data_IF_694686510745
#
_entry.id   IF_694686510745
#
_cell.length_a   1.000
_cell.length_b   1.000
_cell.length_c   1.000
_cell.angle_alpha   90.00
_cell.angle_beta   90.00
_cell.angle_gamma   90.00
#
_symmetry.space_group_name_H-M   'P 1'
#
loop_
_entity.id
_entity.type
_entity.pdbx_description
1 polymer ?
#
# COMPACT_ATOMS: atom_id res chain seq x y z
N UNK A 1 0.99 15.54 18.38
CA UNK A 1 0.67 14.85 17.00
C UNK A 1 1.87 13.21 17.09
N UNK A 2 1.47 12.62 16.57
CA UNK A 2 1.66 11.11 17.13
C UNK A 2 3.79 10.84 16.78
N UNK A 3 3.76 9.49 17.15
CA UNK A 3 5.40 9.29 16.92
C UNK A 3 5.69 8.74 15.92
N UNK A 4 6.70 8.31 15.17
CA UNK A 4 6.89 7.37 14.15
C UNK A 4 6.12 5.89 14.24
N UNK A 5 6.63 5.62 15.68
CA UNK A 5 6.09 4.43 16.21
C UNK A 5 4.92 4.14 15.98
N UNK A 6 3.78 4.85 16.15
CA UNK A 6 2.47 4.51 16.07
C UNK A 6 2.26 5.10 14.69
N UNK A 7 3.12 6.14 13.75
CA UNK A 7 2.44 5.64 12.29
C UNK A 7 2.72 4.47 11.39
N UNK A 8 3.94 4.14 11.86
CA UNK A 8 3.74 2.51 11.49
C UNK A 8 2.93 1.51 11.95
N UNK A 9 3.16 1.60 13.32
CA UNK A 9 1.70 0.69 13.97
C UNK A 9 0.15 0.72 13.15
N UNK A 10 0.02 1.95 12.75
CA UNK A 10 -1.40 2.23 12.38
C UNK A 10 -1.30 1.63 10.91
N UNK A 11 -0.37 2.06 9.79
CA UNK A 11 0.01 2.17 8.77
C UNK A 11 0.20 0.48 8.38
N UNK A 12 0.78 -0.26 9.30
CA UNK A 12 1.06 -2.15 9.29
C UNK A 12 -0.35 -2.34 9.57
N UNK A 13 -1.53 -2.41 10.52
CA UNK A 13 -2.87 -2.45 10.91
C UNK A 13 -3.72 -2.48 9.67
N UNK A 14 -3.64 -1.29 9.08
CA UNK A 14 -4.51 -0.99 8.04
C UNK A 14 -3.55 -2.05 6.56
N UNK A 15 -2.39 -2.29 6.19
CA UNK A 15 -1.75 -2.93 5.50
C UNK A 15 -2.44 -4.43 5.35
N UNK A 16 -2.23 -4.68 6.98
CA UNK A 16 -2.69 -5.96 7.12
C UNK A 16 -4.07 -6.89 7.14
N UNK A 17 -4.98 -5.21 6.96
CA UNK A 17 -6.29 -5.91 6.95
C UNK A 17 -6.70 -5.60 5.00
N UNK A 18 -6.08 -5.21 4.97
CA UNK A 18 -6.11 -4.92 3.25
C UNK A 18 -5.29 -6.32 2.73
N UNK A 19 -4.49 -6.96 2.86
CA UNK A 19 -4.25 -8.02 2.53
C UNK A 19 -5.29 -8.68 2.34
N UNK A 20 -6.33 -9.12 4.13
CA UNK A 20 -6.67 -9.77 4.05
C UNK A 20 -8.07 -9.50 2.76
N UNK A 21 -8.26 -8.36 2.54
CA UNK A 21 -9.45 -8.48 1.84
C UNK A 21 -8.95 -8.53 0.69
N UNK A 22 -7.85 -7.47 0.18
CA UNK A 22 -7.27 -8.49 -1.21
C UNK A 22 -7.75 -9.86 -1.31
N UNK A 23 -7.28 -10.86 -0.52
CA UNK A 23 -7.22 -12.39 -0.68
C UNK A 23 -8.22 -12.74 -1.03
N UNK A 24 -9.40 -12.48 0.33
CA UNK A 24 -10.55 -13.10 0.26
C UNK A 24 -11.72 -12.21 -0.91
N UNK A 25 -11.61 -11.13 -1.27
CA UNK A 25 -11.77 -10.40 -2.50
C UNK A 25 -11.34 -10.75 -4.02
N UNK A 26 -10.01 -11.28 -4.36
CA UNK A 26 -9.34 -11.73 -5.38
C UNK A 26 -10.12 -11.82 -6.83
N UNK A 27 -11.08 -12.83 -6.49
CA UNK A 27 -11.83 -12.61 -7.78
C UNK A 27 -12.83 -11.76 -8.26
N UNK A 28 -13.05 -11.57 -7.44
CA UNK A 28 -14.17 -9.95 -7.18
C UNK A 28 -13.49 -8.82 -7.85
N UNK A 29 -12.27 -8.69 -7.12
CA UNK A 29 -11.67 -7.47 -7.74
C UNK A 29 -11.20 -7.42 -9.09
N UNK A 30 -10.26 -8.88 -9.76
CA UNK A 30 -10.23 -9.17 -11.06
C UNK A 30 -11.74 -8.95 -12.27
N UNK A 31 -12.69 -9.93 -11.40
CA UNK A 31 -13.83 -9.39 -12.45
C UNK A 31 -14.23 -7.83 -12.73
N UNK A 32 -14.15 -7.39 -11.62
CA UNK A 32 -14.48 -5.32 -11.86
C UNK A 32 -13.58 -4.99 -11.86
N UNK A 33 -12.34 -5.49 -12.21
CA UNK A 33 -11.37 -4.57 -12.53
C UNK A 33 -10.94 -5.22 -14.55
N UNK A 34 -11.10 -5.83 -15.40
CA UNK A 34 -11.22 -5.90 -16.38
C UNK A 34 -12.10 -6.38 -16.96
N UNK A 35 -12.51 -5.43 -17.88
CA UNK A 35 -14.50 -5.80 -18.78
C UNK A 35 -13.86 -6.61 -19.54
N UNK A 36 -15.08 -7.99 -19.47
CA UNK A 36 -14.87 -9.18 -20.12
C UNK A 36 -13.79 -10.16 -19.70
N UNK A 37 -13.42 -9.70 -18.62
CA UNK A 37 -12.20 -10.89 -18.07
C UNK A 37 -12.98 -12.22 -17.93
N UNK A 38 -14.20 -12.17 -17.40
CA UNK A 38 -15.44 -13.64 -16.97
C UNK A 38 -15.43 -14.30 -17.87
N UNK A 39 -15.36 -13.90 -19.69
CA UNK A 39 -15.87 -14.60 -20.77
C UNK A 39 -14.85 -15.81 -20.74
N UNK A 40 -13.83 -15.68 -20.25
CA UNK A 40 -12.52 -16.64 -20.43
C UNK A 40 -12.47 -17.37 -18.69
N UNK A 41 -12.50 -18.56 -18.61
CA UNK A 41 -12.26 -18.80 -16.84
C UNK A 41 -10.73 -18.77 -16.62
N UNK A 42 -10.08 -19.27 -17.76
CA UNK A 42 -8.46 -19.19 -17.76
C UNK A 42 -7.97 -17.63 -17.15
N UNK A 43 -8.47 -17.14 -17.88
CA UNK A 43 -8.28 -15.63 -17.82
C UNK A 43 -8.54 -14.89 -16.59
N UNK A 44 -9.91 -15.03 -15.68
CA UNK A 44 -9.88 -15.27 -14.72
C UNK A 44 -9.25 -15.43 -13.43
N UNK A 45 -9.07 -17.26 -13.84
CA UNK A 45 -8.32 -17.78 -12.59
C UNK A 45 -6.88 -16.94 -12.73
N UNK A 46 -6.19 -16.85 -13.64
CA UNK A 46 -4.95 -16.29 -13.48
C UNK A 46 -5.02 -14.48 -13.32
N UNK A 47 -5.93 -13.98 -13.62
CA UNK A 47 -5.98 -12.51 -12.63
C UNK A 47 -6.73 -12.89 -11.18
N UNK A 48 -7.01 -13.66 -10.78
CA UNK A 48 -7.61 -14.05 -9.30
C UNK A 48 -5.93 -14.33 -8.97
N UNK A 49 -5.51 -15.04 -9.41
CA UNK A 49 -4.22 -15.25 -8.56
C UNK A 49 -2.91 -14.61 -8.48
N UNK A 50 -3.39 -13.86 -9.67
CA UNK A 50 -2.14 -12.10 -9.02
C UNK A 50 -2.77 -11.32 -8.01
N UNK A 51 -4.28 -11.38 -7.79
CA UNK A 51 -4.82 -10.39 -6.68
C UNK A 51 -4.01 -11.67 -5.65
N UNK A 52 -4.49 -12.51 -5.51
CA UNK A 52 -3.75 -13.30 -4.38
C UNK A 52 -2.14 -13.24 -3.77
N UNK A 53 -1.47 -13.35 -5.19
CA UNK A 53 0.10 -13.19 -4.47
C UNK A 53 0.27 -11.46 -4.23
N UNK A 54 -0.52 -10.74 -4.66
CA UNK A 54 -0.45 -8.86 -4.34
C UNK A 54 -0.74 -8.98 -2.78
N UNK A 55 -2.12 -9.78 -2.56
CA UNK A 55 -2.27 -10.16 -1.01
C UNK A 55 -1.05 -10.60 -0.14
N UNK A 56 0.00 -11.37 -0.81
CA UNK A 56 0.88 -11.78 0.12
C UNK A 56 2.12 -10.78 0.40
N UNK A 57 2.17 -9.97 -0.61
CA UNK A 57 3.46 -8.71 -0.63
C UNK A 57 2.86 -8.12 -0.24
N UNK A 58 1.13 -7.92 0.73
CA UNK A 58 0.65 -6.47 1.05
C UNK A 58 1.05 -6.98 2.53
N UNK A 59 0.88 -8.54 2.96
CA UNK A 59 0.64 -8.80 3.81
C UNK A 59 2.57 -8.64 4.45
N UNK A 60 3.11 -9.43 3.54
CA UNK A 60 4.66 -9.19 4.15
C UNK A 60 5.32 -7.76 4.37
N UNK A 61 4.92 -6.81 3.50
CA UNK A 61 5.10 -5.13 3.87
C UNK A 61 4.18 -4.53 5.03
N UNK A 62 3.22 -5.29 5.30
CA UNK A 62 2.52 -4.73 6.37
C UNK A 62 3.11 -5.50 7.99
N UNK A 63 3.67 -6.60 7.23
CA UNK A 63 4.36 -7.24 8.74
C UNK A 63 5.98 -6.82 8.81
N UNK A 64 6.41 -6.06 7.54
CA UNK A 64 7.88 -5.38 7.91
C UNK A 64 7.80 -4.33 7.98
N UNK A 65 6.70 -3.62 8.43
CA UNK A 65 6.37 -2.19 8.86
C UNK A 65 5.66 -2.03 10.36
N UNK A 66 5.20 -3.52 10.74
CA UNK A 66 5.13 -3.66 12.24
C UNK A 66 6.42 -4.07 12.82
N UNK A 67 7.21 -4.44 12.65
CA UNK A 67 8.34 -4.91 13.20
C UNK A 67 9.42 -3.46 13.48
N UNK A 68 9.15 -2.66 12.03
CA UNK A 68 10.12 -1.62 11.73
C UNK A 68 9.78 -0.50 12.42
N UNK A 69 8.29 -0.68 13.65
CA UNK A 69 8.15 0.25 14.75
C UNK A 69 8.96 0.04 16.01
N UNK A 70 9.54 -0.43 16.12
CA UNK A 70 10.81 -1.02 17.27
C UNK A 70 12.23 -0.60 17.03
N UNK A 71 12.37 -0.31 15.88
CA UNK A 71 13.58 0.89 15.28
C UNK A 71 14.13 1.96 16.35
N UNK A 72 14.93 1.96 16.69
CA UNK A 72 15.57 3.26 17.32
C UNK A 72 16.03 4.07 16.80
N UNK A 73 16.58 3.71 15.29
CA UNK A 73 16.60 5.22 14.57
C UNK A 73 16.78 4.64 12.73
N UNK A 74 16.23 5.23 12.14
CA UNK A 74 15.65 5.30 10.52
C UNK A 74 13.95 4.82 10.43
N UNK A 75 13.89 4.60 11.26
CA UNK A 75 12.13 4.31 11.11
C UNK A 75 11.26 5.98 10.28
N UNK A 76 12.03 7.12 10.59
CA UNK A 76 11.16 7.89 9.68
C UNK A 76 12.19 7.69 7.92
N UNK A 77 13.37 6.66 7.75
CA UNK A 77 13.44 6.19 6.12
C UNK A 77 12.69 5.27 5.99
N UNK A 78 12.23 4.19 6.89
CA UNK A 78 11.28 3.30 6.02
C UNK A 78 9.94 3.84 5.73
N UNK A 79 9.64 4.99 6.76
CA UNK A 79 7.97 5.71 6.37
C UNK A 79 8.29 6.48 5.03
N UNK A 80 9.46 6.84 4.56
CA UNK A 80 9.94 7.91 2.92
C UNK A 80 9.80 6.58 2.45
N UNK A 81 10.50 5.44 2.14
CA UNK A 81 10.38 4.46 1.72
C UNK A 81 9.18 3.71 1.27
N UNK A 82 8.34 3.44 2.69
CA UNK A 82 7.03 3.43 2.00
C UNK A 82 5.92 3.95 1.32
N UNK A 83 6.22 5.54 1.49
CA UNK A 83 5.49 6.45 1.02
C UNK A 83 6.09 6.83 -0.56
N UNK A 84 7.38 6.57 -0.82
CA UNK A 84 7.53 6.95 -2.12
C UNK A 84 7.40 5.65 -3.26
N UNK A 85 7.15 4.33 -2.41
CA UNK A 85 7.18 2.65 -3.12
C UNK A 85 5.58 3.16 -3.43
N UNK A 86 4.25 3.43 -2.30
CA UNK A 86 3.33 3.45 -2.39
C UNK A 86 2.90 4.54 -3.49
N UNK A 87 3.77 5.82 -3.62
CA UNK A 87 3.52 6.30 -4.76
C UNK A 87 3.73 5.88 -5.65
N UNK A 88 4.31 4.81 -6.67
CA UNK A 88 5.01 4.40 -7.78
C UNK A 88 3.95 3.48 -7.55
N UNK A 89 3.35 3.01 -6.82
CA UNK A 89 1.89 1.55 -7.09
C UNK A 89 1.24 2.85 -8.11
N UNK A 90 0.61 3.90 -7.40
CA UNK A 90 -0.25 4.48 -7.77
C UNK A 90 0.01 5.22 -8.59
N UNK A 91 1.47 5.30 -9.44
CA UNK A 91 1.43 6.13 -10.54
C UNK A 91 1.34 4.90 -11.71
N UNK A 92 1.78 3.88 -11.74
CA UNK A 92 1.19 2.37 -12.41
C UNK A 92 -0.21 2.38 -12.68
N UNK A 93 -0.81 2.42 -11.25
CA UNK A 93 -2.05 1.88 -11.84
C UNK A 93 -2.68 3.36 -12.65
N UNK A 94 -2.49 4.70 -12.63
CA UNK A 94 -2.80 5.73 -13.10
C UNK A 94 -3.01 5.76 -14.50
N UNK A 95 -1.33 5.09 -14.53
CA UNK A 95 -1.06 4.70 -15.88
C UNK A 95 -2.10 4.03 -16.77
N UNK A 96 -2.35 2.92 -16.34
CA UNK A 96 -3.20 2.08 -16.87
C UNK A 96 -4.46 2.38 -16.70
N UNK A 97 -4.74 3.05 -15.90
CA UNK A 97 -6.27 3.77 -15.73
C UNK A 97 -6.32 4.82 -17.10
N UNK A 98 -5.56 4.91 -17.14
CA UNK A 98 -5.49 6.32 -18.71
C UNK A 98 -5.07 5.73 -20.03
N UNK A 99 -4.72 5.00 -20.12
CA UNK A 99 -4.04 4.49 -21.46
C UNK A 99 -4.84 3.00 -21.73
N UNK A 100 -5.49 1.98 -20.68
CA UNK A 100 -6.13 0.70 -21.06
C UNK A 100 -7.41 1.19 -20.74
N UNK A 101 -8.57 -0.02 -21.59
CA UNK A 101 -10.05 -0.58 -20.48
C UNK A 101 -10.21 -0.69 -19.31
N UNK A 102 -9.38 -0.44 -18.16
CA UNK A 102 -9.54 -1.34 -16.61
C UNK A 102 -9.60 -0.38 -15.83
N UNK A 103 -10.41 -0.69 -14.96
CA UNK A 103 -11.00 0.18 -13.73
C UNK A 103 -10.93 -0.63 -12.26
N UNK A 104 -9.51 -0.19 -12.12
CA UNK A 104 -9.15 -0.64 -10.57
C UNK A 104 -9.94 0.14 -9.59
N UNK A 105 -9.81 -1.30 -8.26
CA UNK A 105 -10.59 -0.51 -7.07
C UNK A 105 -10.30 0.55 -6.65
N UNK A 106 -10.52 1.44 -7.11
CA UNK A 106 -10.49 2.99 -6.73
C UNK A 106 -10.69 3.63 -5.04
N UNK A 107 -11.18 2.85 -4.01
CA UNK A 107 -11.21 2.80 -2.86
C UNK A 107 -10.05 2.45 -2.23
N UNK A 108 -9.52 1.20 -3.03
CA UNK A 108 -8.03 1.05 -2.58
C UNK A 108 -7.28 1.85 -2.92
N UNK A 109 -6.88 2.85 -3.78
CA UNK A 109 -6.18 3.73 -4.68
C UNK A 109 -5.97 4.73 -3.94
N UNK A 110 -7.24 5.24 -3.45
CA UNK A 110 -7.49 6.37 -2.53
C UNK A 110 -6.97 5.98 -1.43
N UNK A 111 -6.83 4.82 -0.61
CA UNK A 111 -6.71 5.23 1.10
C UNK A 111 -5.29 4.39 0.97
N UNK A 112 -4.32 3.94 -0.11
CA UNK A 112 -2.91 3.38 -0.42
C UNK A 112 -2.23 5.53 -1.02
N UNK A 113 -3.05 6.35 -1.57
CA UNK A 113 -2.63 7.35 -1.67
C UNK A 113 -2.64 8.40 -0.39
N UNK A 114 -3.81 8.23 0.92
CA UNK A 114 -3.94 8.63 2.33
C UNK A 114 -2.77 8.27 2.90
N UNK A 115 -2.55 6.63 2.89
CA UNK A 115 -1.43 6.28 3.60
C UNK A 115 0.09 6.65 3.23
N UNK A 116 0.32 6.90 2.04
CA UNK A 116 1.92 7.43 1.30
C UNK A 116 1.62 9.28 2.10
N UNK A 117 0.82 10.00 1.72
CA UNK A 117 0.75 10.74 2.26
C UNK A 117 0.89 11.33 3.81
N UNK A 118 0.35 10.31 4.75
CA UNK A 118 0.40 10.45 5.94
C UNK A 118 2.12 9.73 6.20
N UNK A 119 2.20 8.81 5.85
CA UNK A 119 3.83 8.46 6.28
C UNK A 119 4.99 9.17 5.28
N UNK A 120 4.63 10.45 4.31
CA UNK A 120 5.16 11.30 3.95
C UNK A 120 5.51 12.64 5.32
N UNK A 121 4.14 12.54 5.94
CA UNK A 121 4.05 13.77 6.44
C UNK A 121 4.61 13.34 8.28
N UNK A 122 4.75 12.19 8.37
CA UNK A 122 4.86 11.68 9.55
C UNK A 122 6.97 11.26 9.42
N UNK A 123 7.23 10.84 8.85
CA UNK A 123 8.71 11.21 8.60
C UNK A 123 9.46 12.71 8.28
N UNK A 124 8.32 13.51 7.71
CA UNK A 124 9.23 14.52 7.45
C UNK A 124 9.15 15.64 8.92
N UNK A 125 8.40 15.10 9.33
CA UNK A 125 8.46 16.26 10.87
C UNK A 125 9.30 15.17 12.16
N UNK A 126 9.48 13.92 11.53
CA UNK A 126 10.72 13.24 12.75
C UNK A 126 12.10 13.88 12.39
N UNK A 127 12.13 13.73 10.85
CA UNK A 127 13.75 14.67 10.77
C UNK A 127 13.75 16.19 11.05
N UNK A 128 12.78 17.10 10.55
CA UNK A 128 12.64 18.37 11.44
C UNK A 128 12.54 18.71 12.75
N UNK A 129 12.35 17.74 13.46
CA UNK A 129 12.76 17.60 15.21
C UNK A 129 13.97 17.02 15.86
N UNK A 130 14.66 16.14 14.77
CA UNK A 130 15.67 15.12 15.14
C UNK A 130 16.88 16.79 14.61
N UNK A 131 16.59 17.72 13.72
CA UNK A 131 17.38 18.85 13.65
C UNK A 131 17.65 19.83 14.23
N UNK A 132 16.22 20.01 14.94
CA UNK A 132 16.37 20.84 15.91
C UNK A 132 16.90 20.65 17.81
N UNK A 133 16.75 19.36 17.61
CA UNK A 133 17.84 18.81 18.66
C UNK A 133 19.23 18.73 19.12
N UNK A 134 19.70 18.62 17.69
CA UNK A 134 21.56 19.08 17.56
C UNK A 134 21.60 20.43 17.54
N UNK A 135 20.87 21.27 17.13
CA UNK A 135 20.89 22.68 16.98
C UNK A 135 20.83 23.77 18.11
#
# INVERSE_FOLDING_TARGET
MMSTRTSLTVISLVYLAQAFGIFLGARAIATGAFPGIAESEMALLVGTSMHEALAGIAFCTGMVLWFSRNLEAGADQVLKGFAIGTLGIIGVASYHMATMPVEPPIPLLVIMLGLAIYAWLSASRAGSAAKMATA
#
